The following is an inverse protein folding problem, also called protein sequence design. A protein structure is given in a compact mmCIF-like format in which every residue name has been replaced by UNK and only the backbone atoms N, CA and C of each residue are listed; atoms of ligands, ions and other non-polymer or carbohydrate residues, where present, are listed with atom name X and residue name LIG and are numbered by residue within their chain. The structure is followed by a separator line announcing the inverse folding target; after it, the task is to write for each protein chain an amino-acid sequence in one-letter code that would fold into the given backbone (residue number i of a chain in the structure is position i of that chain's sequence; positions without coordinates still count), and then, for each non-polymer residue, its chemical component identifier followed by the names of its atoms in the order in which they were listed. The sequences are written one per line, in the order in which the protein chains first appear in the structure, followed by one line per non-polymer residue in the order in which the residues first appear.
data_IF_903864224254
#
_entry.id   IF_903864224254
#
_cell.length_a   1.000
_cell.length_b   1.000
_cell.length_c   1.000
_cell.angle_alpha   90.00
_cell.angle_beta   90.00
_cell.angle_gamma   90.00
#
_symmetry.space_group_name_H-M   'P 1'
#
loop_
_entity.id
_entity.type
_entity.pdbx_description
1 polymer ?
#
# COMPACT_ATOMS: atom_id res chain seq x y z
N UNK A 1 -10.56 8.09 1.75
CA UNK A 1 -9.68 9.10 2.93
C UNK A 1 -11.16 8.91 3.75
N UNK A 2 -12.36 9.62 3.45
CA UNK A 2 -13.54 9.70 4.57
C UNK A 2 -14.13 8.43 5.03
N UNK A 3 -13.72 7.52 4.41
CA UNK A 3 -14.26 5.95 4.57
C UNK A 3 -13.40 4.98 5.56
N UNK A 4 -12.01 5.76 5.67
CA UNK A 4 -11.11 5.21 6.66
C UNK A 4 -10.94 6.08 7.55
N UNK A 5 -10.84 7.20 7.53
CA UNK A 5 -11.72 7.68 9.01
C UNK A 5 -12.85 7.34 10.13
N UNK A 6 -13.59 7.19 9.15
CA UNK A 6 -14.66 6.73 9.31
C UNK A 6 -14.93 4.79 9.93
N UNK A 7 -13.96 3.75 9.48
CA UNK A 7 -13.06 2.81 9.87
C UNK A 7 -12.70 3.02 10.89
N UNK A 8 -11.55 4.05 11.14
CA UNK A 8 -10.95 4.19 12.31
C UNK A 8 -11.42 4.91 13.51
N UNK A 9 -12.78 5.62 13.28
CA UNK A 9 -13.11 5.84 14.38
C UNK A 9 -14.55 4.59 14.52
N UNK A 10 -14.79 3.83 13.90
CA UNK A 10 -15.49 2.67 14.07
C UNK A 10 -14.12 1.51 15.09
N UNK A 11 -13.41 1.50 14.69
CA UNK A 11 -12.66 0.43 15.45
C UNK A 11 -11.81 0.92 16.43
N UNK A 12 -12.14 2.35 16.87
CA UNK A 12 -12.03 3.03 18.54
C UNK A 12 -10.20 2.73 18.57
N UNK A 13 -9.72 2.96 17.52
CA UNK A 13 -8.09 3.22 16.98
C UNK A 13 -8.29 4.69 17.32
N UNK A 14 -7.71 5.50 18.27
CA UNK A 14 -7.27 6.75 18.01
C UNK A 14 -6.14 7.21 16.89
N UNK A 15 -6.84 7.40 15.43
CA UNK A 15 -6.10 7.85 14.27
C UNK A 15 -4.83 8.45 14.80
N UNK A 16 -3.55 8.14 15.12
CA UNK A 16 -2.50 8.59 15.55
C UNK A 16 -2.40 9.28 13.83
N UNK A 17 -1.52 10.44 14.13
CA UNK A 17 -0.49 11.17 12.47
C UNK A 17 -0.50 10.08 11.77
N UNK A 18 0.46 9.31 12.15
CA UNK A 18 1.43 8.28 11.47
C UNK A 18 0.07 7.50 11.07
N UNK A 19 -0.53 7.05 11.74
CA UNK A 19 -1.83 5.87 10.46
C UNK A 19 -2.38 7.00 9.51
N UNK A 20 -2.82 8.09 9.85
CA UNK A 20 -3.01 9.07 8.45
C UNK A 20 -1.99 9.02 7.24
N UNK A 21 -0.72 9.45 7.87
CA UNK A 21 0.67 9.48 7.19
C UNK A 21 0.73 8.24 6.00
N UNK A 22 0.54 7.10 6.85
CA UNK A 22 0.95 5.54 6.05
C UNK A 22 -0.26 5.39 5.25
N UNK A 23 -1.40 5.59 5.43
CA UNK A 23 -2.54 5.25 5.00
C UNK A 23 -2.79 6.13 3.72
N UNK A 24 -2.04 7.35 3.41
CA UNK A 24 -2.67 8.15 2.20
C UNK A 24 -1.92 8.20 1.69
N UNK A 25 -0.66 7.70 1.33
CA UNK A 25 0.13 7.28 0.72
C UNK A 25 -0.19 6.25 0.07
N UNK A 26 0.06 4.98 0.68
CA UNK A 26 -0.48 3.69 0.48
C UNK A 26 -1.35 3.62 -0.66
N UNK A 27 -2.80 4.23 -0.14
CA UNK A 27 -3.85 4.80 -0.96
C UNK A 27 -3.93 5.50 -2.88
N UNK A 28 -2.81 6.44 -2.24
CA UNK A 28 -2.25 6.79 -3.60
C UNK A 28 -1.57 5.83 -4.54
N UNK A 29 -0.61 4.96 -3.78
CA UNK A 29 -0.06 3.88 -4.65
C UNK A 29 -1.24 2.90 -5.27
N UNK A 30 -1.97 2.49 -4.70
CA UNK A 30 -3.14 1.77 -5.20
C UNK A 30 -3.95 2.34 -6.16
N UNK A 31 -4.23 3.66 -6.08
CA UNK A 31 -4.95 4.55 -6.94
C UNK A 31 -4.42 4.54 -8.54
N UNK A 32 -3.13 4.70 -8.46
CA UNK A 32 -1.67 4.64 -9.55
C UNK A 32 -1.80 3.63 -10.24
N UNK A 33 -1.73 2.36 -8.92
CA UNK A 33 -1.51 0.90 -10.15
C UNK A 33 -3.23 0.40 -10.56
N UNK A 34 -4.19 1.10 -9.78
CA UNK A 34 -5.67 0.95 -10.69
C UNK A 34 -5.56 1.81 -12.13
N UNK A 35 -4.83 3.38 -11.97
CA UNK A 35 -4.48 3.33 -13.19
C UNK A 35 -3.68 3.12 -14.17
N UNK A 36 -2.44 2.58 -13.77
CA UNK A 36 -1.80 1.86 -14.36
C UNK A 36 -1.80 0.53 -15.26
N UNK A 37 -3.16 -0.19 -14.61
CA UNK A 37 -3.46 -1.31 -15.10
C UNK A 37 -4.44 -0.68 -16.67
N UNK A 38 -4.98 0.07 -15.61
CA UNK A 38 -6.49 0.83 -17.16
C UNK A 38 -5.38 0.99 -18.50
N UNK A 39 -4.77 2.07 -18.08
CA UNK A 39 -3.82 2.84 -19.09
C UNK A 39 -3.01 0.93 -20.07
N UNK A 40 -2.43 -0.07 -19.04
CA UNK A 40 -1.80 -0.96 -19.96
C UNK A 40 -2.81 -1.76 -20.59
N UNK A 41 -4.31 -1.89 -20.45
CA UNK A 41 -4.97 -2.61 -21.32
C UNK A 41 -5.68 -1.71 -22.28
N UNK A 42 -6.03 -0.66 -22.28
CA UNK A 42 -6.10 0.05 -23.32
C UNK A 42 -5.51 -0.62 -24.48
N UNK A 43 -6.60 -0.01 -25.81
CA UNK A 43 -5.72 -0.67 -26.92
C UNK A 43 -4.83 0.51 -28.23
N UNK A 44 -5.32 1.88 -27.84
CA UNK A 44 -4.79 3.12 -28.52
C UNK A 44 -4.73 3.90 -27.25
N UNK A 45 -3.40 4.86 -27.90
CA UNK A 45 -2.68 5.93 -27.56
C UNK A 45 -3.38 7.37 -27.16
N UNK A 46 -4.49 7.28 -27.72
CA UNK A 46 -5.57 8.37 -27.36
C UNK A 46 -5.54 8.64 -25.35
N UNK A 47 -6.02 9.62 -25.40
CA UNK A 47 -6.06 10.53 -24.10
C UNK A 47 -7.71 9.25 -23.45
N UNK A 48 -7.53 8.90 -22.33
CA UNK A 48 -9.08 8.32 -22.24
C UNK A 48 -9.88 9.36 -21.71
N UNK A 49 -11.37 9.18 -22.79
CA UNK A 49 -11.87 10.47 -22.92
C UNK A 49 -12.82 10.88 -21.00
N UNK A 50 -12.49 11.64 -20.74
CA UNK A 50 -12.65 12.47 -19.34
C UNK A 50 -11.88 12.22 -18.40
N UNK A 51 -10.58 11.58 -18.95
CA UNK A 51 -9.78 11.07 -17.85
C UNK A 51 -8.01 12.08 -18.08
N UNK A 52 -8.28 12.85 -18.93
CA UNK A 52 -7.12 13.56 -19.12
C UNK A 52 -5.20 12.71 -19.39
N UNK A 53 -5.19 11.91 -19.00
CA UNK A 53 -4.42 11.43 -19.34
C UNK A 53 -4.50 10.00 -20.61
N UNK A 54 -3.03 9.85 -20.84
CA UNK A 54 -3.03 8.63 -21.96
C UNK A 54 -1.83 7.31 -21.40
N UNK A 55 -1.87 6.68 -22.29
CA UNK A 55 -0.75 5.85 -22.36
C UNK A 55 0.55 6.15 -22.00
N UNK A 56 1.20 7.04 -22.72
CA UNK A 56 2.69 8.08 -22.34
C UNK A 56 2.84 8.09 -20.83
N UNK A 57 1.72 8.63 -19.89
CA UNK A 57 1.67 8.92 -18.80
C UNK A 57 1.73 7.67 -17.85
N UNK A 58 2.14 6.78 -18.12
CA UNK A 58 2.37 5.64 -17.62
C UNK A 58 3.51 5.14 -16.91
N UNK A 59 4.77 6.01 -17.56
CA UNK A 59 6.08 6.04 -16.42
C UNK A 59 6.00 7.30 -15.55
N UNK A 60 4.83 7.95 -15.62
CA UNK A 60 4.46 8.95 -14.19
C UNK A 60 4.30 8.27 -13.49
N UNK A 61 2.89 7.45 -13.73
CA UNK A 61 1.74 7.01 -12.51
C UNK A 61 2.74 5.87 -12.25
N UNK A 62 3.98 5.33 -12.85
CA UNK A 62 4.58 4.51 -11.72
C UNK A 62 5.54 4.80 -11.13
N UNK A 63 6.28 6.24 -11.29
CA UNK A 63 7.14 7.15 -10.35
C UNK A 63 6.60 7.29 -9.23
N UNK A 64 5.29 7.66 -9.41
CA UNK A 64 4.13 8.65 -8.53
C UNK A 64 3.19 7.24 -7.45
N UNK A 65 3.50 5.97 -8.03
CA UNK A 65 2.83 4.80 -7.15
C UNK A 65 4.66 4.74 -6.39
N UNK A 66 5.85 3.98 -7.12
CA UNK A 66 6.72 3.81 -6.26
C UNK A 66 7.26 4.92 -5.07
N UNK A 67 7.04 6.26 -5.36
CA UNK A 67 6.77 7.24 -4.18
C UNK A 67 6.00 7.51 -3.36
N UNK A 68 4.59 6.79 -3.84
CA UNK A 68 3.83 6.91 -2.47
C UNK A 68 4.36 5.43 -1.68
N UNK A 69 4.89 4.03 -2.39
CA UNK A 69 4.76 2.96 -1.63
C UNK A 69 6.66 3.38 -0.79
N UNK A 70 7.44 4.27 -1.06
CA UNK A 70 8.04 5.08 -0.25
C UNK A 70 7.88 5.44 0.98
N UNK A 71 7.18 6.54 0.44
CA UNK A 71 6.47 6.93 1.73
C UNK A 71 6.12 6.63 2.66
N UNK A 72 4.80 5.51 2.04
CA UNK A 72 4.55 4.94 3.18
C UNK A 72 5.28 3.80 4.19
N UNK A 73 5.93 3.31 3.11
CA UNK A 73 7.21 2.47 3.97
C UNK A 73 8.04 3.45 5.38
N UNK A 74 8.56 4.81 4.70
CA UNK A 74 9.18 5.40 5.01
C UNK A 74 8.06 6.17 6.53
N UNK A 75 7.04 6.38 6.35
CA UNK A 75 5.88 6.22 7.66
C UNK A 75 5.97 5.16 8.89
N UNK A 76 5.92 4.12 7.92
CA UNK A 76 6.23 3.13 9.26
C UNK A 76 7.22 2.79 9.72
N UNK A 77 8.55 3.48 9.37
CA UNK A 77 9.77 3.11 9.67
C UNK A 77 9.87 3.97 10.66
N UNK A 78 9.92 5.28 10.44
CA UNK A 78 9.75 6.84 11.47
C UNK A 78 8.91 5.95 12.38
N UNK A 79 7.92 5.52 12.16
CA UNK A 79 6.76 5.10 13.58
C UNK A 79 7.46 3.86 14.22
N UNK A 80 8.44 3.51 14.10
CA UNK A 80 9.32 1.92 15.21
C UNK A 80 9.88 3.06 16.01
N UNK A 81 10.68 4.15 15.79
CA UNK A 81 11.26 5.20 16.63
C UNK A 81 10.53 6.16 17.86
N UNK A 82 9.56 5.99 17.61
CA UNK A 82 8.01 6.45 18.62
C UNK A 82 8.03 5.94 20.06
N UNK A 83 8.17 6.82 21.01
CA UNK A 83 7.58 5.72 22.54
C UNK A 83 6.62 5.06 22.38
N UNK A 84 5.47 5.23 21.32
CA UNK A 84 4.16 4.59 21.35
C UNK A 84 4.22 3.60 20.79
N UNK A 85 5.10 3.34 19.95
CA UNK A 85 5.79 1.93 19.37
C UNK A 85 6.39 1.10 20.48
N UNK A 86 7.57 1.47 20.72
CA UNK A 86 8.03 1.04 21.88
C UNK A 86 7.28 0.59 22.66
N UNK A 87 6.07 0.92 23.49
CA UNK A 87 5.44 0.52 24.43
C UNK A 87 4.45 -0.77 24.09
N UNK A 88 4.47 -0.33 22.38
CA UNK A 88 3.30 -1.74 21.66
C UNK A 88 4.23 -2.81 21.38
N UNK A 89 4.91 -2.58 21.00
CA UNK A 89 6.24 -3.32 20.56
C UNK A 89 7.81 -3.25 20.95
N UNK A 90 7.46 -4.17 22.03
CA UNK A 90 9.37 -4.32 22.82
C UNK A 90 10.49 -4.42 21.66
N UNK A 91 10.02 -5.67 21.11
CA UNK A 91 10.72 -6.02 20.07
C UNK A 91 10.97 -5.01 18.92
N UNK A 92 11.46 -3.84 18.54
CA UNK A 92 11.34 -3.14 17.54
C UNK A 92 11.81 -4.07 16.70
N UNK A 93 12.85 -5.00 16.34
CA UNK A 93 13.55 -5.75 15.35
C UNK A 93 12.49 -6.24 14.73
N UNK A 94 11.50 -6.76 14.96
CA UNK A 94 10.26 -7.21 14.48
C UNK A 94 9.19 -7.01 13.85
N UNK A 95 9.05 -5.56 14.40
CA UNK A 95 8.69 -3.84 13.03
C UNK A 95 9.58 -4.02 11.97
N UNK A 96 10.57 -4.13 11.85
CA UNK A 96 11.73 -4.24 10.75
C UNK A 96 11.53 -5.10 9.90
N UNK A 97 11.86 -6.21 10.57
CA UNK A 97 11.09 -7.28 9.31
C UNK A 97 9.92 -7.16 8.91
N UNK A 98 8.69 -6.85 9.58
CA UNK A 98 7.30 -6.52 8.79
C UNK A 98 7.61 -5.65 7.64
N UNK A 99 7.92 -4.87 7.70
CA UNK A 99 8.70 -3.77 6.42
C UNK A 99 8.80 -4.23 5.08
N UNK A 100 9.44 -5.60 5.08
CA UNK A 100 10.12 -6.67 4.03
C UNK A 100 8.33 -6.99 3.56
N UNK A 101 7.65 -8.01 4.19
CA UNK A 101 6.64 -8.27 3.31
C UNK A 101 6.19 -7.31 2.94
N UNK A 102 5.63 -6.04 3.43
CA UNK A 102 5.02 -5.08 3.48
C UNK A 102 5.48 -4.31 2.06
N UNK A 103 6.61 -4.16 1.77
CA UNK A 103 7.25 -3.73 0.72
C UNK A 103 7.21 -4.52 -0.48
N UNK A 104 7.16 -5.58 -0.35
CA UNK A 104 7.12 -6.49 -1.03
C UNK A 104 5.65 -7.39 -1.85
N UNK A 105 4.72 -6.76 -1.10
CA UNK A 105 3.41 -6.71 -1.51
C UNK A 105 3.37 -5.76 -2.10
N UNK A 106 3.27 -4.09 -2.09
CA UNK A 106 3.43 -3.15 -2.34
C UNK A 106 3.79 -3.03 -3.80
N UNK A 107 5.01 -3.46 -3.74
CA UNK A 107 5.80 -3.44 -5.18
C UNK A 107 5.63 -4.52 -5.82
N UNK A 108 4.87 -5.82 -5.92
CA UNK A 108 4.30 -6.61 -6.32
C UNK A 108 3.09 -6.45 -7.08
N UNK A 109 2.00 -5.46 -5.90
CA UNK A 109 0.76 -4.77 -6.65
C UNK A 109 1.11 -3.74 -7.85
N UNK A 110 2.44 -2.94 -7.92
CA UNK A 110 2.45 -2.03 -8.79
C UNK A 110 2.90 -2.69 -9.68
N UNK A 111 3.94 -3.67 -9.76
CA UNK A 111 4.65 -4.81 -10.95
C UNK A 111 3.27 -5.32 -11.72
N UNK A 112 2.21 -5.68 -10.72
CA UNK A 112 1.27 -6.57 -11.72
C UNK A 112 0.29 -5.61 -12.00
N UNK A 113 0.25 -4.30 -12.07
CA UNK A 113 -0.42 -2.87 -12.37
C UNK A 113 0.35 -2.95 -13.91
N UNK A 114 2.08 -2.97 -13.93
CA UNK A 114 2.74 -2.75 -14.61
C UNK A 114 2.59 -3.60 -15.74
N UNK A 115 1.89 -5.08 -15.77
CA UNK A 115 2.29 -5.89 -16.04
C UNK A 115 0.74 -6.38 -16.96
N UNK A 116 -0.25 -5.45 -16.42
CA UNK A 116 -1.20 -5.64 -16.93
C UNK A 116 -1.97 -7.26 -16.89
N UNK A 117 -1.67 -7.26 -15.58
CA UNK A 117 -2.29 -9.09 -14.58
C UNK A 117 -2.96 -8.58 -14.17
N UNK A 118 -3.78 -7.66 -13.54
CA UNK A 118 -4.86 -7.47 -12.52
C UNK A 118 -6.19 -7.28 -13.44
N UNK A 119 -6.75 -8.31 -13.14
CA UNK A 119 -8.31 -8.03 -14.16
C UNK A 119 -9.62 -7.11 -13.48
N UNK A 120 -9.02 -6.84 -12.03
CA UNK A 120 -10.11 -6.43 -11.48
C UNK A 120 -9.81 -5.58 -11.01
N UNK A 121 -10.88 -4.49 -10.16
CA UNK A 121 -10.04 -3.33 -9.61
C UNK A 121 -9.09 -3.89 -8.27
N UNK A 122 -7.90 -3.29 -8.08
CA UNK A 122 -6.42 -3.65 -7.32
C UNK A 122 -7.06 -4.00 -5.59
N UNK A 123 -7.54 -3.52 -5.33
CA UNK A 123 -8.46 -3.98 -3.98
C UNK A 123 -9.29 -5.51 -3.91
N UNK A 124 -9.71 -5.83 -4.69
CA UNK A 124 -10.66 -7.36 -4.94
C UNK A 124 -9.62 -8.41 -5.63
N UNK A 125 -8.37 -7.45 -6.31
CA UNK A 125 -6.87 -8.55 -6.70
C UNK A 125 -6.75 -8.93 -5.36
N UNK A 126 -6.00 -8.08 -4.44
CA UNK A 126 -5.37 -8.03 -3.39
C UNK A 126 -6.19 -8.94 -2.28
N UNK A 127 -7.41 -9.40 -2.73
CA UNK A 127 -8.20 -10.36 -1.49
C UNK A 127 -8.39 -11.76 -2.64
N UNK A 128 -8.00 -12.07 -3.76
CA UNK A 128 -7.54 -13.45 -4.16
C UNK A 128 -6.07 -14.15 -4.41
N UNK A 129 -5.25 -12.80 -4.75
CA UNK A 129 -3.73 -13.13 -4.73
C UNK A 129 -3.54 -13.94 -3.92
N UNK A 130 -3.12 -15.16 -3.42
CA UNK A 130 -2.76 -15.90 -2.85
C UNK A 130 -1.09 -15.45 -2.01
N UNK A 131 -0.39 -15.32 -2.77
CA UNK A 131 1.24 -14.50 -2.73
C UNK A 131 0.41 -13.21 -1.60
N UNK A 132 0.07 -12.34 -2.25
CA UNK A 132 -0.11 -10.80 -1.57
C UNK A 132 -0.83 -11.20 -0.15
N UNK A 133 -1.54 -12.50 0.02
CA UNK A 133 -2.34 -13.06 1.17
C UNK A 133 -1.41 -13.50 1.81
N UNK A 134 -0.30 -14.32 1.45
CA UNK A 134 0.85 -14.88 2.19
C UNK A 134 1.45 -13.64 2.55
N UNK A 135 1.97 -12.76 2.10
CA UNK A 135 2.86 -11.81 2.89
C UNK A 135 2.08 -10.72 3.62
N UNK A 136 1.00 -10.96 3.32
CA UNK A 136 -0.26 -10.09 4.65
C UNK A 136 0.08 -10.83 6.00
N UNK A 137 -0.40 -11.98 5.91
CA UNK A 137 -0.46 -13.40 6.65
C UNK A 137 0.84 -13.07 7.39
N UNK A 138 2.19 -13.18 6.30
CA UNK A 138 3.38 -13.30 7.32
C UNK A 138 3.87 -11.86 8.04
N UNK A 139 3.28 -10.73 7.45
CA UNK A 139 3.42 -9.34 8.45
C UNK A 139 2.44 -9.52 9.49
N UNK A 140 1.21 -9.67 9.33
CA UNK A 140 0.71 -9.84 10.67
C UNK A 140 1.27 -11.08 11.88
N UNK A 141 1.48 -11.98 11.49
CA UNK A 141 2.05 -12.70 12.07
C UNK A 141 3.76 -12.19 13.03
N UNK A 142 4.17 -11.48 12.02
CA UNK A 142 5.39 -10.54 13.09
C UNK A 142 4.95 -9.32 13.69
N UNK A 143 4.19 -8.67 13.26
CA UNK A 143 3.66 -8.28 14.00
C UNK A 143 3.00 -8.15 15.86
N UNK A 144 2.29 -9.42 15.51
CA UNK A 144 1.92 -10.06 16.26
C UNK A 144 3.00 -11.12 17.44
N UNK A 145 3.93 -11.37 17.03
CA UNK A 145 4.71 -11.76 17.90
C UNK A 145 5.79 -10.65 18.23
N UNK A 146 5.86 -9.46 17.98
CA UNK A 146 6.46 -8.26 18.06
C UNK A 146 6.30 -7.69 19.30
N UNK A 147 4.50 -7.68 19.59
CA UNK A 147 3.66 -7.21 20.29
C UNK A 147 3.79 -8.08 21.92
N UNK A 148 3.89 -9.57 21.42
CA UNK A 148 3.84 -10.36 22.71
C UNK A 148 5.19 -10.87 23.46
N UNK A 149 6.10 -9.80 23.10
CA UNK A 149 7.59 -10.69 23.76
C UNK A 149 8.06 -9.49 25.12
#
# INVERSE_FOLDING_TARGET
TLRVIAGAIAAKVVATGFLIAFIFPTFITLGCVKRLTELTLATSDERLPGRGYGRPDRGDLLNVAALGSFGSLLVFFLYSFTAAADRLYPNTWQLWLALVPLGGWQVRMILLGWLGKQDYDPIVFAMRDRYGLALIAVMLTLMFTAGTG
#
